data_IF_987266657485
#
_entry.id   IF_987266657485
#
_cell.length_a   1.000
_cell.length_b   1.000
_cell.length_c   1.000
_cell.angle_alpha   90.00
_cell.angle_beta   90.00
_cell.angle_gamma   90.00
#
_symmetry.space_group_name_H-M   'P 1'
#
loop_
_entity.id
_entity.type
_entity.pdbx_description
1 polymer ?
#
# COMPACT_ATOMS: atom_id res chain seq x y z
N UNK A 1 0.85 -8.00 7.46
CA UNK A 1 1.33 -6.73 7.31
C UNK A 1 1.66 -6.05 8.30
N UNK A 2 2.52 -4.77 7.77
CA UNK A 2 3.41 -4.10 9.00
C UNK A 2 2.74 -2.59 8.45
N UNK A 3 1.57 -1.80 9.34
CA UNK A 3 1.49 -0.89 8.68
C UNK A 3 1.91 0.69 8.53
N UNK A 4 3.03 0.38 9.67
CA UNK A 4 3.86 1.02 10.18
C UNK A 4 5.17 1.47 9.04
N UNK A 5 5.65 0.19 8.29
CA UNK A 5 6.50 0.42 7.46
C UNK A 5 5.81 0.91 6.48
N UNK A 6 4.78 0.73 6.07
CA UNK A 6 4.12 1.13 4.60
C UNK A 6 4.09 2.75 4.98
N UNK A 7 3.43 2.96 6.05
CA UNK A 7 3.72 4.51 6.26
C UNK A 7 5.33 5.16 5.71
N UNK A 8 6.08 4.75 6.52
CA UNK A 8 7.60 5.11 6.14
C UNK A 8 7.79 5.38 5.22
N UNK A 9 7.21 4.25 4.40
CA UNK A 9 7.75 4.13 2.82
C UNK A 9 6.96 5.43 2.07
N UNK A 10 6.17 5.16 2.13
CA UNK A 10 4.95 6.67 1.94
C UNK A 10 5.67 8.28 2.02
N UNK A 11 5.81 7.98 3.55
CA UNK A 11 6.45 9.43 3.63
C UNK A 11 8.19 9.74 3.39
N UNK A 12 8.82 8.59 3.47
CA UNK A 12 10.17 8.92 2.61
C UNK A 12 9.74 8.84 0.61
N UNK A 13 9.28 8.50 0.38
CA UNK A 13 8.85 9.05 -1.32
C UNK A 13 7.82 10.37 -1.29
N UNK A 14 7.56 11.10 -0.32
CA UNK A 14 6.64 12.08 -0.03
C UNK A 14 5.51 12.28 -1.23
N UNK A 15 4.76 10.95 -0.94
CA UNK A 15 3.47 10.20 -1.15
C UNK A 15 2.39 10.23 -0.38
N UNK A 16 1.45 11.27 -0.40
CA UNK A 16 0.31 11.51 0.46
C UNK A 16 -0.81 9.78 -0.05
N UNK A 17 -1.62 9.53 0.83
CA UNK A 17 -2.82 8.59 0.98
C UNK A 17 -3.48 9.15 -0.26
N UNK A 18 -3.67 9.95 -0.54
CA UNK A 18 -4.87 10.61 -1.61
C UNK A 18 -4.21 10.30 -2.78
N UNK A 19 -2.81 10.66 -2.96
CA UNK A 19 -1.97 10.61 -4.29
C UNK A 19 -1.61 9.17 -4.38
N UNK A 20 -1.44 8.18 -3.57
CA UNK A 20 -1.49 6.60 -3.86
C UNK A 20 -2.79 6.23 -4.16
N UNK A 21 -3.52 6.93 -3.59
CA UNK A 21 -4.69 6.28 -3.99
C UNK A 21 -5.06 6.55 -5.54
N UNK A 22 -5.05 7.44 -5.34
CA UNK A 22 -4.88 8.02 -7.13
C UNK A 22 -4.33 7.62 -8.17
N UNK A 23 -2.92 7.06 -7.93
CA UNK A 23 -2.41 6.38 -9.17
C UNK A 23 -2.61 5.13 -8.95
N UNK A 24 -2.96 3.87 -7.74
CA UNK A 24 -3.43 2.62 -8.36
C UNK A 24 -5.23 2.84 -8.90
N UNK A 25 -6.28 3.69 -8.63
CA UNK A 25 -6.60 4.07 -9.19
C UNK A 25 -6.87 3.75 -11.04
N UNK A 26 -5.91 4.95 -11.26
CA UNK A 26 -5.44 5.05 -12.55
C UNK A 26 -5.04 3.81 -13.32
N UNK A 27 -3.87 3.00 -12.20
CA UNK A 27 -4.25 1.35 -12.75
C UNK A 27 -5.07 0.29 -12.43
N UNK A 28 -6.57 0.99 -12.40
CA UNK A 28 -7.68 0.10 -12.08
C UNK A 28 -7.43 -0.68 -11.01
N UNK A 29 -7.14 -0.27 -10.14
CA UNK A 29 -7.52 -0.62 -8.42
C UNK A 29 -8.34 0.53 -7.65
N UNK A 30 -9.19 -0.28 -8.25
CA UNK A 30 -10.34 0.65 -6.84
C UNK A 30 -10.46 0.37 -5.54
N UNK A 31 -9.61 1.85 -5.22
CA UNK A 31 -9.55 1.88 -3.48
C UNK A 31 -10.07 3.56 -3.30
N UNK A 32 -11.10 3.24 -2.17
CA UNK A 32 -11.32 4.15 -1.22
C UNK A 32 -10.36 4.37 0.06
N UNK A 33 -10.80 5.71 0.47
CA UNK A 33 -9.46 6.15 1.50
C UNK A 33 -10.23 5.47 2.64
N UNK A 34 -11.98 5.29 2.91
CA UNK A 34 -12.03 4.48 4.21
C UNK A 34 -11.76 3.01 3.70
N UNK A 35 -11.58 2.00 2.63
CA UNK A 35 -11.28 0.95 2.38
C UNK A 35 -9.27 0.93 2.84
N UNK A 36 -8.59 1.42 2.34
CA UNK A 36 -7.11 1.57 2.51
C UNK A 36 -6.94 1.82 4.01
N UNK A 37 -7.92 2.25 4.72
CA UNK A 37 -7.27 2.52 6.55
C UNK A 37 -8.06 1.06 7.39
N UNK A 38 -9.05 0.64 6.30
CA UNK A 38 -9.54 -0.55 6.72
C UNK A 38 -8.65 -1.62 7.10
N UNK A 39 -7.29 -1.34 5.64
CA UNK A 39 -6.81 -2.52 5.73
C UNK A 39 -5.45 -1.78 6.59
N UNK A 40 -5.19 -0.84 6.81
CA UNK A 40 -4.21 -0.53 7.72
C UNK A 40 -4.79 -0.25 8.92
N UNK A 41 -5.48 -0.79 9.50
CA UNK A 41 -5.78 -0.96 10.67
C UNK A 41 -6.53 -2.78 10.65
N UNK A 42 -5.65 -3.47 9.94
CA UNK A 42 -5.91 -4.77 10.09
C UNK A 42 -7.55 -5.09 10.17
N UNK A 43 -8.43 -4.66 9.32
CA UNK A 43 -9.80 -4.99 9.47
C UNK A 43 -9.91 -6.16 8.35
N UNK A 44 -9.23 -5.63 7.37
CA UNK A 44 -8.83 -6.25 6.26
C UNK A 44 -7.71 -6.36 6.13
N UNK A 45 -7.31 -7.73 5.02
CA UNK A 45 -6.33 -7.53 4.34
C UNK A 45 -6.08 -6.74 2.75
N UNK A 46 -4.88 -6.48 2.31
CA UNK A 46 -4.66 -6.41 1.18
C UNK A 46 -4.86 -7.36 -0.27
N UNK A 47 -5.43 -7.50 -1.08
CA UNK A 47 -5.35 -8.49 -1.71
C UNK A 47 -4.01 -8.38 -2.43
N UNK A 48 -4.05 -9.42 -3.39
CA UNK A 48 -2.55 -9.07 -4.39
C UNK A 48 -2.40 -8.49 -5.49
N UNK A 49 -3.42 -8.12 -6.10
CA UNK A 49 -3.34 -6.69 -7.37
C UNK A 49 -3.60 -5.77 -6.68
N UNK A 50 -3.80 -5.17 -5.38
CA UNK A 50 -3.62 -4.28 -4.44
C UNK A 50 -1.94 -4.01 -4.23
N UNK A 51 -1.54 -5.32 -3.50
CA UNK A 51 -0.13 -5.41 -2.96
C UNK A 51 0.43 -5.16 -4.49
N UNK A 52 0.73 -5.56 -5.17
CA UNK A 52 1.66 -5.24 -6.70
C UNK A 52 1.11 -3.83 -7.03
N UNK A 53 0.15 -2.90 -6.92
CA UNK A 53 -0.11 -1.37 -7.34
C UNK A 53 0.55 -0.62 -6.52
N UNK A 54 0.44 -1.30 -5.31
CA UNK A 54 1.38 -0.56 -4.33
C UNK A 54 2.85 -0.55 -4.50
N UNK A 55 3.11 -1.65 -4.61
CA UNK A 55 4.70 -2.11 -4.68
C UNK A 55 5.10 -1.46 -5.62
N UNK A 56 4.20 -1.35 -6.88
CA UNK A 56 4.94 -0.48 -8.13
C UNK A 56 4.84 0.83 -8.03
N UNK A 57 3.63 1.64 -7.65
CA UNK A 57 3.41 2.96 -7.59
C UNK A 57 4.56 3.32 -6.37
N UNK A 58 4.90 2.48 -5.31
CA UNK A 58 6.28 3.27 -4.38
C UNK A 58 7.36 2.44 -4.90
N UNK A 59 7.73 1.81 -5.74
CA UNK A 59 9.13 0.90 -6.25
C UNK A 59 9.64 0.43 -5.23
N UNK A 60 8.82 -0.18 -4.23
CA UNK A 60 9.73 -1.10 -3.31
C UNK A 60 10.25 -2.15 -3.90
N UNK A 61 11.20 -2.21 -3.29
CA UNK A 61 12.07 -4.11 -3.89
C UNK A 61 11.71 -4.64 -2.88
N UNK A 62 11.55 -5.93 -3.50
CA UNK A 62 11.00 -7.67 -2.95
C UNK A 62 10.84 -7.56 -1.68
N UNK A 63 12.41 -7.05 -0.99
CA UNK A 63 12.60 -7.01 0.46
C UNK A 63 11.97 -6.31 1.34
N UNK A 64 11.21 -5.25 0.22
CA UNK A 64 10.89 -4.15 1.12
C UNK A 64 9.02 -4.61 1.31
N UNK A 65 8.79 -4.98 -0.06
CA UNK A 65 7.17 -5.69 -0.06
C UNK A 65 7.15 -6.78 1.23
N UNK A 66 7.85 -7.59 1.06
CA UNK A 66 7.71 -8.57 1.85
C UNK A 66 7.90 -8.69 3.23
N UNK A 67 8.85 -7.60 3.57
CA UNK A 67 8.89 -6.53 5.18
C UNK A 67 7.66 -6.03 5.41
N UNK A 68 7.24 -5.22 4.56
CA UNK A 68 5.55 -4.80 4.87
C UNK A 68 4.52 -5.50 4.42
N UNK A 69 4.36 -6.35 3.59
CA UNK A 69 3.10 -7.08 3.80
C UNK A 69 2.85 -8.77 4.03
N UNK A 70 4.06 -9.31 4.05
CA UNK A 70 4.34 -10.66 4.67
C UNK A 70 4.69 -10.30 5.93
N UNK A 71 3.72 -11.10 7.31
CA UNK A 71 4.47 -11.48 8.25
C UNK A 71 5.73 -12.68 8.56
N UNK A 72 6.92 -12.23 8.34
CA UNK A 72 7.82 -13.03 9.19
C UNK A 72 7.16 -13.60 10.78
#
# INVERSE_FOLDING_TARGET
MHPNKLKSQMALKEISVNELLDLINKKGIKMSRNSFYRRMNKVHEFDRAEILAIVDTLKLSEKEMLDIFFKQ
#
